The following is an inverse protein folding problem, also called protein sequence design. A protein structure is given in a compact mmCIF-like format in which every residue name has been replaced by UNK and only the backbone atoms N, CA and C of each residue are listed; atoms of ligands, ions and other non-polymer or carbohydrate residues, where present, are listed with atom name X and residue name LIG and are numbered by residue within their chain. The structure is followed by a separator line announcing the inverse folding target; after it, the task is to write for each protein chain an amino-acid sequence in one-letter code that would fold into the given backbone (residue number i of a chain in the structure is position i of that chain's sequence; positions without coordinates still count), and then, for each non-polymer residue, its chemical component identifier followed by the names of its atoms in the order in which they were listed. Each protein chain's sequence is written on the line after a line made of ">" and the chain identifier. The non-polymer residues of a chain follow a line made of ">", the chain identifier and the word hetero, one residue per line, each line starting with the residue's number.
data_IF_291537370325
#
_entry.id   IF_291537370325
#
_cell.length_a   1.000
_cell.length_b   1.000
_cell.length_c   1.000
_cell.angle_alpha   90.00
_cell.angle_beta   90.00
_cell.angle_gamma   90.00
#
_symmetry.space_group_name_H-M   'P 1'
#
loop_
_entity.id
_entity.type
_entity.pdbx_description
1 polymer ?
#
# COMPACT_ATOMS: atom_id res chain seq x y z
N UNK A 1 16.82 -0.74 -7.78
CA UNK A 1 15.69 -0.49 -6.42
C UNK A 1 16.40 0.34 -5.78
N UNK A 2 15.92 1.70 -5.21
CA UNK A 2 16.17 2.36 -4.97
C UNK A 2 15.53 2.92 -3.31
N UNK A 3 16.12 3.30 -2.71
CA UNK A 3 16.40 3.41 -1.37
C UNK A 3 15.78 4.87 -1.02
N UNK A 4 15.23 5.07 0.42
CA UNK A 4 14.77 6.23 0.37
C UNK A 4 15.95 6.85 1.70
N UNK A 5 16.73 8.13 1.14
CA UNK A 5 18.08 8.21 1.47
C UNK A 5 17.55 8.73 3.86
N UNK A 6 17.03 9.61 3.32
CA UNK A 6 16.40 10.11 4.60
C UNK A 6 15.27 9.56 5.61
N UNK A 7 14.97 8.45 4.59
CA UNK A 7 14.11 7.63 6.16
C UNK A 7 15.26 6.27 6.11
N UNK A 8 15.73 5.44 5.43
CA UNK A 8 16.64 4.85 5.88
C UNK A 8 17.30 5.59 6.85
N UNK A 9 18.32 6.21 6.58
CA UNK A 9 18.94 7.17 8.33
C UNK A 9 18.42 7.06 9.14
N UNK A 10 17.42 7.89 9.08
CA UNK A 10 16.21 7.88 10.62
C UNK A 10 16.13 6.44 11.28
N UNK A 11 15.63 5.43 10.24
CA UNK A 11 15.42 4.20 10.79
C UNK A 11 16.74 3.62 11.42
N UNK A 12 17.68 3.71 11.09
CA UNK A 12 19.36 3.29 11.53
C UNK A 12 19.75 4.42 12.88
N UNK A 13 19.05 5.40 13.16
CA UNK A 13 19.21 6.31 14.27
C UNK A 13 20.51 7.56 13.57
N UNK A 14 21.04 7.63 12.07
CA UNK A 14 21.27 8.57 11.68
C UNK A 14 20.59 9.70 11.31
N UNK A 15 21.06 10.86 10.52
CA UNK A 15 20.36 11.93 9.74
C UNK A 15 21.20 11.89 7.95
N UNK A 16 20.36 12.45 7.66
CA UNK A 16 19.92 13.11 6.22
C UNK A 16 19.85 14.20 5.45
N UNK A 17 20.53 15.34 5.44
CA UNK A 17 20.36 16.55 5.37
C UNK A 17 21.10 17.12 3.55
N UNK A 18 20.22 17.63 3.17
CA UNK A 18 20.63 18.67 1.63
C UNK A 18 20.93 19.44 2.40
N UNK A 19 22.19 19.88 1.40
CA UNK A 19 23.31 21.39 1.97
C UNK A 19 22.48 22.23 0.98
N UNK A 20 21.54 22.42 0.09
CA UNK A 20 20.97 22.83 -1.10
C UNK A 20 22.16 23.56 -2.15
N UNK A 21 22.84 22.77 -2.47
CA UNK A 21 23.89 22.82 -2.94
C UNK A 21 23.89 21.44 -4.14
N UNK A 22 23.23 20.60 -4.38
CA UNK A 22 23.34 19.64 -4.69
C UNK A 22 24.05 18.15 -4.10
N UNK A 23 24.16 18.16 -2.84
CA UNK A 23 24.26 17.22 -2.39
C UNK A 23 23.72 16.88 -0.79
N UNK A 24 23.89 16.33 -0.20
CA UNK A 24 23.34 15.03 0.73
C UNK A 24 24.46 15.03 1.99
N UNK A 25 24.23 15.36 2.91
CA UNK A 25 25.07 15.44 4.42
C UNK A 25 24.59 14.42 5.03
N UNK A 26 25.29 13.03 5.65
CA UNK A 26 24.59 12.24 6.05
C UNK A 26 25.94 12.19 7.58
N UNK A 27 25.10 11.72 8.24
CA UNK A 27 25.70 11.13 9.41
C UNK A 27 25.21 9.72 10.03
N UNK A 28 25.53 8.52 10.85
CA UNK A 28 25.49 7.37 10.96
C UNK A 28 26.14 6.83 11.97
N UNK A 29 26.07 6.81 13.52
CA UNK A 29 26.86 6.75 14.41
C UNK A 29 28.36 8.23 14.32
N UNK A 30 29.40 7.33 14.32
CA UNK A 30 30.66 8.22 14.22
C UNK A 30 31.16 8.45 12.50
N UNK A 31 30.45 7.68 11.95
CA UNK A 31 30.93 8.10 10.50
C UNK A 31 30.24 9.23 10.03
N UNK A 32 30.77 9.74 8.69
CA UNK A 32 30.02 11.21 8.28
C UNK A 32 30.15 10.99 6.50
N UNK A 33 29.09 10.93 5.71
CA UNK A 33 28.88 10.91 4.29
C UNK A 33 28.62 11.82 3.72
N UNK A 34 29.02 11.96 2.06
CA UNK A 34 28.41 13.43 1.59
C UNK A 34 28.39 12.24 0.54
N UNK A 35 26.91 12.46 -0.33
CA UNK A 35 26.27 12.00 -1.62
C UNK A 35 26.04 13.07 -2.33
N UNK A 36 26.41 13.30 -3.83
CA UNK A 36 26.46 13.47 -4.87
C UNK A 36 24.54 13.23 -5.33
N UNK A 37 23.84 14.59 -5.56
CA UNK A 37 22.31 14.06 -5.90
C UNK A 37 22.22 14.29 -7.18
N UNK A 38 23.09 14.66 -8.36
CA UNK A 38 23.23 14.11 -9.45
C UNK A 38 23.75 12.98 -10.11
N UNK A 39 24.91 12.57 -9.90
CA UNK A 39 25.57 11.31 -10.25
C UNK A 39 25.93 10.02 -8.84
N UNK A 40 25.39 10.54 -8.05
CA UNK A 40 25.72 9.10 -7.10
C UNK A 40 26.98 9.49 -6.46
N UNK A 41 28.15 10.19 -6.39
CA UNK A 41 29.24 10.09 -6.11
C UNK A 41 29.29 10.49 -4.49
N UNK A 42 29.65 9.49 -3.58
CA UNK A 42 29.44 9.52 -2.33
C UNK A 42 31.16 9.59 -2.10
N UNK A 43 31.10 10.50 -0.74
CA UNK A 43 32.47 10.28 -0.10
C UNK A 43 31.94 9.84 1.75
N UNK A 44 32.62 8.83 1.77
CA UNK A 44 32.56 8.14 3.45
C UNK A 44 33.93 8.55 3.93
N UNK A 45 33.98 9.23 5.46
CA UNK A 45 35.09 10.30 6.43
C UNK A 45 35.78 10.63 5.46
N UNK A 46 35.16 11.49 4.12
CA UNK A 46 36.43 12.23 3.46
C UNK A 46 36.89 11.55 2.30
N UNK A 47 36.91 10.20 2.25
CA UNK A 47 37.39 9.51 1.05
C UNK A 47 36.27 9.09 0.37
N UNK A 48 36.26 9.10 -0.87
CA UNK A 48 35.60 8.50 -2.15
C UNK A 48 35.57 7.14 -1.69
N UNK A 49 34.26 7.08 -1.85
CA UNK A 49 33.92 5.48 -2.42
C UNK A 49 33.01 5.37 -3.60
N UNK A 50 33.24 3.85 -4.49
CA UNK A 50 33.30 3.65 -5.22
C UNK A 50 32.71 2.33 -5.65
N UNK A 51 32.37 1.98 -6.82
CA UNK A 51 31.74 0.41 -6.67
C UNK A 51 30.60 0.81 -8.37
N UNK A 52 30.54 -0.66 -8.82
CA UNK A 52 29.57 -0.67 -9.88
C UNK A 52 28.17 -0.78 -9.09
N UNK A 53 27.12 0.03 -9.81
CA UNK A 53 25.85 0.17 -9.41
C UNK A 53 25.72 1.42 -8.38
N UNK A 54 26.62 2.45 -8.21
CA UNK A 54 26.26 3.34 -7.15
C UNK A 54 25.25 4.43 -8.25
N UNK A 55 24.54 4.97 -7.81
CA UNK A 55 22.96 5.69 -8.35
C UNK A 55 22.12 6.33 -7.58
N UNK A 56 21.78 7.66 -8.10
CA UNK A 56 21.03 8.27 -7.12
C UNK A 56 19.79 8.76 -8.08
N UNK A 57 18.35 8.97 -7.58
CA UNK A 57 17.30 9.26 -7.68
C UNK A 57 16.76 10.97 -7.43
N UNK A 58 16.03 11.49 -7.57
CA UNK A 58 15.56 12.39 -7.08
C UNK A 58 14.21 12.73 -7.81
N UNK A 59 13.09 12.52 -7.08
CA UNK A 59 11.81 12.44 -7.21
C UNK A 59 11.55 14.07 -6.71
N UNK A 60 11.09 14.68 -7.93
CA UNK A 60 11.01 16.31 -7.81
C UNK A 60 9.74 16.50 -7.20
N UNK A 61 8.86 15.80 -7.61
CA UNK A 61 7.37 16.18 -7.31
C UNK A 61 7.24 15.60 -6.05
N UNK A 62 7.34 14.69 -5.09
CA UNK A 62 7.78 14.61 -3.49
C UNK A 62 8.55 14.69 -2.95
N UNK A 63 9.55 15.53 -3.48
CA UNK A 63 10.96 16.02 -3.13
C UNK A 63 11.48 15.35 -1.99
N UNK A 64 11.98 14.13 -2.56
CA UNK A 64 12.32 12.90 -2.16
C UNK A 64 13.94 12.20 -2.97
N UNK A 65 15.06 12.16 -1.86
CA UNK A 65 15.90 11.87 -2.68
C UNK A 65 16.29 10.23 -2.56
N UNK A 66 16.45 9.72 -3.31
CA UNK A 66 16.80 8.36 -3.29
C UNK A 66 17.81 7.80 -3.56
N UNK A 67 19.02 6.38 -3.15
CA UNK A 67 19.93 5.95 -3.46
C UNK A 67 20.30 4.90 -3.37
N UNK A 68 21.08 4.12 -4.44
CA UNK A 68 20.98 2.63 -4.61
C UNK A 68 21.41 1.85 -3.34
N UNK A 69 21.28 0.51 -3.11
CA UNK A 69 21.62 -0.17 -2.17
C UNK A 69 23.34 -0.17 -2.01
N UNK A 70 23.95 -0.09 -3.18
CA UNK A 70 25.35 0.14 -3.32
C UNK A 70 26.29 1.60 -2.59
N UNK A 71 25.18 2.60 -2.79
CA UNK A 71 25.43 3.84 -2.14
C UNK A 71 25.10 3.92 -0.58
N UNK A 72 23.90 3.21 0.17
CA UNK A 72 23.94 3.12 1.40
C UNK A 72 24.80 1.89 2.00
N UNK A 73 24.82 1.22 1.68
CA UNK A 73 25.64 -0.23 1.92
C UNK A 73 27.67 0.67 2.31
N UNK A 74 27.53 1.16 1.48
CA UNK A 74 29.31 2.79 1.34
C UNK A 74 29.01 3.48 3.22
N UNK A 75 27.65 4.26 2.46
CA UNK A 75 27.73 5.13 3.72
C UNK A 75 27.47 4.39 5.16
N UNK A 76 26.99 2.93 5.58
CA UNK A 76 27.23 2.22 6.68
C UNK A 76 28.50 1.28 7.11
N UNK A 77 29.44 1.67 5.61
CA UNK A 77 30.49 1.11 5.90
C UNK A 77 30.79 -0.88 5.57
N UNK A 78 29.42 -1.17 5.34
CA UNK A 78 28.79 -2.86 5.18
C UNK A 78 28.78 -2.91 3.74
N UNK A 79 28.71 -4.37 3.60
CA UNK A 79 28.05 -5.15 2.28
C UNK A 79 26.69 -5.57 2.73
N UNK A 80 26.44 -5.53 1.49
CA UNK A 80 24.95 -5.81 1.71
C UNK A 80 24.51 -7.38 0.58
N UNK A 81 23.57 -7.62 0.54
CA UNK A 81 22.81 -8.67 -0.19
C UNK A 81 21.38 -8.70 -0.48
N UNK A 82 21.54 -8.94 -1.62
CA UNK A 82 19.84 -8.54 -2.42
C UNK A 82 18.80 -9.88 -1.66
N UNK A 83 18.00 -9.56 -1.16
CA UNK A 83 17.66 -11.16 -1.13
C UNK A 83 15.99 -11.25 -2.13
N UNK A 84 15.81 -10.29 -3.07
CA UNK A 84 14.96 -9.91 -3.82
C UNK A 84 13.62 -9.77 -2.98
N UNK A 85 12.90 -8.92 -4.14
CA UNK A 85 11.18 -8.18 -3.79
C UNK A 85 11.99 -6.76 -3.24
N UNK A 86 13.04 -6.04 -3.02
CA UNK A 86 13.69 -4.88 -3.05
C UNK A 86 13.83 -4.89 -1.56
N UNK A 87 14.29 -6.00 -0.87
CA UNK A 87 14.29 -6.27 0.50
C UNK A 87 15.80 -6.88 0.12
N UNK A 88 17.26 -6.00 1.48
CA UNK A 88 18.29 -5.77 1.07
C UNK A 88 18.94 -5.89 2.29
N UNK A 89 19.93 -7.01 2.93
CA UNK A 89 20.60 -7.65 4.00
C UNK A 89 21.72 -6.61 3.91
N UNK A 90 21.98 -5.86 4.93
CA UNK A 90 23.44 -5.12 5.70
C UNK A 90 24.13 -6.06 6.03
N UNK A 91 25.09 -6.60 6.00
CA UNK A 91 26.17 -7.23 7.33
C UNK A 91 26.58 -6.35 8.11
N UNK A 92 26.00 -7.07 9.27
CA UNK A 92 26.73 -6.56 10.79
C UNK A 92 25.97 -5.32 10.90
N UNK A 93 24.90 -4.86 10.66
CA UNK A 93 23.68 -4.07 10.61
C UNK A 93 22.94 -5.16 11.87
N UNK A 94 22.54 -4.01 12.86
CA UNK A 94 22.05 -5.19 14.25
C UNK A 94 20.97 -3.93 14.62
N UNK A 95 19.69 -4.47 14.53
CA UNK A 95 18.89 -3.06 15.57
C UNK A 95 18.84 -3.92 17.02
N UNK A 96 19.41 -3.50 18.37
CA UNK A 96 18.92 -3.55 19.37
C UNK A 96 17.55 -4.29 19.38
N UNK A 97 17.57 -5.53 19.64
CA UNK A 97 16.08 -5.70 20.37
C UNK A 97 15.45 -6.86 19.15
N UNK A 98 16.10 -7.58 18.42
CA UNK A 98 15.44 -8.10 17.33
C UNK A 98 16.25 -9.99 17.61
N UNK A 99 15.62 -10.57 17.81
CA UNK A 99 15.66 -12.34 17.43
C UNK A 99 15.70 -12.88 16.38
N UNK A 100 15.28 -12.29 15.58
CA UNK A 100 15.01 -13.05 14.18
C UNK A 100 15.14 -12.15 12.95
N UNK A 101 15.78 -12.26 11.82
CA UNK A 101 15.53 -11.65 10.42
C UNK A 101 14.35 -11.75 9.99
N UNK A 102 13.18 -12.41 10.60
CA UNK A 102 11.61 -11.75 10.28
C UNK A 102 11.08 -10.48 10.68
N UNK A 103 11.82 -10.70 12.35
CA UNK A 103 11.18 -9.33 13.19
C UNK A 103 12.14 -8.20 12.62
N UNK A 104 12.97 -8.11 12.09
CA UNK A 104 14.03 -6.93 11.27
C UNK A 104 13.28 -6.52 10.39
N UNK A 105 12.66 -7.42 9.18
CA UNK A 105 11.96 -7.17 7.65
C UNK A 105 11.21 -6.55 8.32
N UNK A 106 10.10 -7.15 9.32
CA UNK A 106 8.83 -6.61 9.70
C UNK A 106 9.03 -5.09 10.42
N UNK A 107 9.85 -5.03 11.34
CA UNK A 107 10.43 -3.56 12.05
C UNK A 107 11.01 -2.57 10.68
N UNK A 108 11.34 -3.01 9.88
CA UNK A 108 11.82 -2.25 8.88
C UNK A 108 10.63 -1.79 8.16
N UNK A 109 9.82 -2.83 7.15
CA UNK A 109 8.22 -2.45 7.10
C UNK A 109 7.66 -1.42 7.46
N UNK A 110 7.58 -1.51 8.75
CA UNK A 110 6.50 -0.77 9.83
C UNK A 110 7.48 0.82 9.64
N UNK A 111 8.97 0.99 10.05
CA UNK A 111 9.63 2.34 10.36
C UNK A 111 9.73 2.51 8.54
N UNK A 112 9.80 1.93 7.61
CA UNK A 112 9.85 2.81 5.84
C UNK A 112 8.79 2.64 5.84
N UNK A 113 7.57 1.84 6.34
CA UNK A 113 5.98 2.25 5.89
C UNK A 113 5.68 3.47 6.47
N UNK A 114 6.10 4.22 7.57
CA UNK A 114 5.70 5.36 7.97
C UNK A 114 6.52 6.20 7.25
N UNK A 115 7.82 6.33 6.54
CA UNK A 115 8.76 6.64 5.62
C UNK A 115 7.48 7.30 3.93
N UNK A 116 7.39 6.01 3.61
CA UNK A 116 7.30 5.81 2.12
C UNK A 116 5.56 6.12 1.95
N UNK A 117 4.81 6.62 3.15
CA UNK A 117 3.91 7.01 2.54
C UNK A 117 3.58 8.81 2.39
N UNK A 118 3.23 8.67 1.27
CA UNK A 118 2.89 10.09 0.52
C UNK A 118 2.43 10.83 1.60
N UNK A 119 2.85 12.27 1.51
CA UNK A 119 2.17 13.23 2.87
C UNK A 119 0.88 12.78 2.56
N UNK A 120 -0.04 11.97 3.43
CA UNK A 120 -1.48 11.65 4.18
C UNK A 120 -1.88 13.44 4.39
N UNK A 121 -2.70 13.66 3.37
CA UNK A 121 -3.23 15.03 3.75
C UNK A 121 -3.60 15.42 4.84
N UNK A 122 -3.68 16.43 6.00
CA UNK A 122 -4.62 16.43 6.81
C UNK A 122 -5.44 16.91 6.05
N UNK A 123 -6.41 16.33 7.27
CA UNK A 123 -8.12 16.18 7.32
C UNK A 123 -8.79 15.69 8.63
N UNK A 124 -10.19 16.15 8.43
CA UNK A 124 -11.13 15.72 9.62
C UNK A 124 -11.53 14.26 9.68
N UNK A 125 -11.44 13.80 7.98
CA UNK A 125 -12.73 12.67 7.71
C UNK A 125 -11.69 12.21 6.83
N UNK A 126 -10.95 11.03 7.31
CA UNK A 126 -10.21 9.47 5.91
C UNK A 126 -11.39 8.68 5.60
N UNK A 127 -11.51 8.62 4.80
CA UNK A 127 -12.36 7.27 3.91
C UNK A 127 -11.23 6.50 3.22
N UNK A 128 -11.43 5.35 3.52
CA UNK A 128 -10.55 4.12 2.11
C UNK A 128 -12.06 3.57 1.19
N UNK A 129 -11.99 3.90 -0.16
CA UNK A 129 -12.82 3.60 -0.89
C UNK A 129 -11.92 2.54 -1.78
N UNK A 130 -12.23 1.51 -1.74
CA UNK A 130 -12.59 0.42 -2.32
C UNK A 130 -12.80 0.01 -3.68
N UNK A 131 -11.99 -0.57 -3.79
CA UNK A 131 -12.18 -1.14 -5.79
C UNK A 131 -11.76 -2.48 -5.93
N UNK A 132 -12.65 -3.74 -5.87
CA UNK A 132 -12.81 -5.10 -6.43
C UNK A 132 -13.30 -5.39 -7.85
N UNK A 133 -12.34 -6.61 -7.67
CA UNK A 133 -12.60 -7.64 -9.39
C UNK A 133 -11.69 -6.53 -10.46
N UNK A 134 -11.05 -6.15 -10.07
CA UNK A 134 -10.57 -5.37 -11.12
C UNK A 134 -8.89 -5.85 -11.48
N UNK A 135 -8.05 -5.26 -12.21
CA UNK A 135 -8.51 -4.21 -13.01
C UNK A 135 -9.24 -4.85 -14.29
N UNK A 136 -9.75 -2.95 -15.09
CA UNK A 136 -11.04 -3.16 -16.08
C UNK A 136 -10.03 -2.64 -16.98
N UNK A 137 -9.78 -3.58 -18.24
CA UNK A 137 -9.04 -2.95 -19.18
C UNK A 137 -10.67 -1.91 -20.46
N UNK A 138 -9.74 -2.14 -21.59
CA UNK A 138 -10.10 -1.44 -22.81
C UNK A 138 -12.08 -2.02 -22.53
N UNK A 139 -13.17 -0.28 -22.76
CA UNK A 139 -14.77 -0.49 -22.72
C UNK A 139 -15.01 0.59 -23.73
N UNK A 140 -16.15 0.05 -24.09
CA UNK A 140 -16.97 1.21 -25.09
C UNK A 140 -16.90 2.66 -24.03
N UNK A 141 -16.81 3.43 -24.66
CA UNK A 141 -16.53 4.94 -24.23
C UNK A 141 -15.03 5.16 -23.38
N UNK A 142 -14.10 4.18 -22.78
CA UNK A 142 -13.07 3.78 -21.90
C UNK A 142 -12.05 3.45 -22.81
N UNK A 143 -11.36 4.35 -24.17
CA UNK A 143 -10.56 3.31 -25.25
C UNK A 143 -9.16 2.54 -24.43
N UNK A 144 -8.80 3.53 -23.48
CA UNK A 144 -7.27 3.81 -22.61
C UNK A 144 -7.88 2.19 -21.03
N UNK A 145 -9.17 1.99 -20.94
CA UNK A 145 -9.97 1.21 -20.08
C UNK A 145 -10.26 1.48 -19.24
N UNK A 146 -11.39 1.14 -18.46
CA UNK A 146 -11.78 1.55 -17.22
C UNK A 146 -11.26 2.33 -15.88
N UNK A 147 -10.47 1.62 -15.61
CA UNK A 147 -9.16 1.49 -14.03
C UNK A 147 -8.55 2.62 -14.79
N UNK A 148 -7.82 2.49 -15.84
CA UNK A 148 -7.18 4.11 -16.40
C UNK A 148 -7.94 5.04 -16.16
N UNK A 149 -9.20 4.88 -16.14
CA UNK A 149 -9.97 6.47 -16.12
C UNK A 149 -10.11 6.99 -14.72
N UNK A 150 -10.50 5.45 -14.09
CA UNK A 150 -10.81 5.67 -12.22
C UNK A 150 -9.50 6.53 -11.67
N UNK A 151 -8.53 5.84 -12.18
CA UNK A 151 -6.67 6.40 -11.55
C UNK A 151 -6.56 7.69 -12.01
N UNK A 152 -7.23 8.14 -13.61
CA UNK A 152 -6.99 9.87 -13.94
C UNK A 152 -7.56 11.12 -12.48
N UNK A 153 -9.51 10.14 -12.64
CA UNK A 153 -10.15 10.89 -11.96
C UNK A 153 -9.66 11.11 -10.05
N UNK A 154 -8.89 10.16 -9.90
CA UNK A 154 -8.36 9.94 -8.61
C UNK A 154 -7.37 11.12 -8.60
N UNK A 155 -6.58 10.66 -9.08
CA UNK A 155 -5.04 11.87 -9.51
C UNK A 155 -5.82 13.31 -9.60
N UNK A 156 -6.32 13.56 -10.10
CA UNK A 156 -7.21 15.13 -9.72
C UNK A 156 -7.80 15.41 -9.11
N UNK A 157 -8.15 14.63 -7.66
CA UNK A 157 -8.61 14.85 -6.76
C UNK A 157 -7.59 15.08 -5.40
N UNK A 158 -6.59 14.48 -5.84
CA UNK A 158 -4.96 14.31 -4.80
C UNK A 158 -6.06 12.76 -3.81
N UNK A 159 -6.64 11.94 -4.08
CA UNK A 159 -7.18 10.70 -3.62
C UNK A 159 -6.05 9.21 -3.87
N UNK A 160 -5.92 8.45 -3.42
CA UNK A 160 -5.55 7.13 -3.21
C UNK A 160 -6.83 6.08 -2.97
N UNK A 161 -6.52 5.04 -3.56
CA UNK A 161 -7.65 3.95 -3.80
C UNK A 161 -6.74 2.56 -3.43
N UNK A 162 -7.21 1.59 -2.34
CA UNK A 162 -7.17 0.42 -2.38
C UNK A 162 -7.45 -0.31 -3.56
N UNK A 163 -7.04 -1.07 -4.56
CA UNK A 163 -7.50 -2.40 -5.52
C UNK A 163 -7.46 -3.85 -5.05
N UNK A 164 -8.21 -4.21 -5.08
CA UNK A 164 -8.44 -5.58 -4.52
C UNK A 164 -8.48 -6.86 -6.00
N UNK A 165 -7.55 -6.84 -6.08
CA UNK A 165 -7.46 -7.60 -7.64
C UNK A 165 -7.41 -8.89 -7.82
N UNK A 166 -8.35 -9.36 -9.29
CA UNK A 166 -8.44 -10.81 -9.27
C UNK A 166 -7.18 -11.14 -10.01
N UNK A 167 -6.39 -12.11 -9.87
CA UNK A 167 -5.30 -12.72 -10.07
C UNK A 167 -5.14 -12.69 -12.08
N UNK A 168 -6.13 -13.46 -12.39
CA UNK A 168 -6.27 -13.80 -14.29
C UNK A 168 -6.35 -12.74 -14.59
N UNK A 169 -6.94 -11.30 -14.11
CA UNK A 169 -7.27 -10.40 -14.89
C UNK A 169 -6.13 -9.30 -14.78
N UNK A 170 -4.71 -9.06 -14.00
CA UNK A 170 -4.15 -8.10 -13.85
C UNK A 170 -2.99 -8.48 -15.59
N UNK A 171 -2.94 -9.75 -15.34
CA UNK A 171 -1.95 -10.04 -17.40
C UNK A 171 -2.68 -9.40 -18.52
N UNK A 172 -4.13 -9.34 -18.14
CA UNK A 172 -4.66 -8.49 -19.29
C UNK A 172 -4.64 -7.06 -19.60
N UNK A 173 -3.87 -5.96 -18.42
CA UNK A 173 -3.84 -5.40 -18.31
C UNK A 173 -2.72 -4.57 -17.54
N UNK A 174 -1.37 -4.82 -17.82
CA UNK A 174 -0.37 -5.13 -17.18
C UNK A 174 0.21 -3.61 -16.58
N UNK A 175 -0.13 -2.87 -17.74
CA UNK A 175 0.42 -1.31 -17.94
C UNK A 175 -0.60 -0.89 -16.32
N UNK A 176 -1.23 -0.94 -16.08
CA UNK A 176 -2.07 -0.37 -14.66
C UNK A 176 -1.47 -0.54 -13.69
N UNK A 177 -0.93 -1.78 -13.86
CA UNK A 177 -0.43 -1.72 -11.83
C UNK A 177 1.03 -1.50 -11.78
N UNK A 178 2.06 -1.22 -12.46
CA UNK A 178 2.76 0.04 -12.50
C UNK A 178 2.61 1.72 -12.12
N UNK A 179 1.13 1.70 -12.69
CA UNK A 179 0.73 3.26 -12.45
C UNK A 179 0.07 3.11 -11.22
N UNK A 180 -0.44 1.84 -10.82
CA UNK A 180 -0.73 2.08 -9.43
C UNK A 180 0.26 2.16 -8.29
N UNK A 181 1.12 1.84 -8.17
CA UNK A 181 2.84 1.67 -7.48
C UNK A 181 2.76 2.89 -7.49
N UNK A 182 3.09 3.96 -8.86
CA UNK A 182 3.67 4.96 -8.77
C UNK A 182 2.79 6.34 -8.33
N UNK A 183 1.19 5.48 -8.26
CA UNK A 183 0.42 6.93 -8.07
C UNK A 183 0.23 6.78 -6.57
N UNK A 184 0.46 5.57 -5.50
CA UNK A 184 0.29 5.48 -4.32
C UNK A 184 -0.82 4.56 -3.87
N UNK A 185 -1.24 4.28 -4.87
CA UNK A 185 -2.30 3.39 -4.58
C UNK A 185 -2.27 1.77 -4.02
N UNK A 186 -2.70 1.22 -3.33
CA UNK A 186 -2.59 -0.07 -2.21
C UNK A 186 -2.79 -1.17 -3.25
N UNK A 187 -1.90 -1.82 -3.41
CA UNK A 187 -2.43 -3.19 -3.97
C UNK A 187 -3.03 -4.37 -3.21
N UNK A 188 -4.38 -4.93 -3.51
CA UNK A 188 -4.82 -5.97 -2.66
C UNK A 188 -5.21 -6.83 -3.65
N UNK A 189 -5.04 -7.87 -3.20
CA UNK A 189 -5.35 -9.74 -3.11
C UNK A 189 -6.54 -10.22 -3.26
N UNK A 190 -7.72 -10.24 -4.34
CA UNK A 190 -8.47 -10.68 -4.29
C UNK A 190 -9.04 -12.03 -4.96
N UNK A 191 -7.93 -12.80 -4.74
CA UNK A 191 -7.75 -14.56 -5.45
C UNK A 191 -7.22 -14.73 -6.68
N UNK A 192 -7.41 -15.88 -7.12
CA UNK A 192 -6.29 -15.76 -8.62
C UNK A 192 -7.72 -15.91 -9.70
N UNK A 193 -8.74 -16.50 -9.55
CA UNK A 193 -10.00 -16.80 -10.23
C UNK A 193 -11.28 -16.32 -9.65
N UNK A 194 -11.37 -15.64 -8.35
CA UNK A 194 -12.60 -15.28 -8.21
C UNK A 194 -14.19 -16.56 -8.17
N UNK A 195 -13.72 -17.43 -6.82
CA UNK A 195 -13.96 -18.94 -6.90
C UNK A 195 -15.59 -18.50 -6.70
N UNK A 196 -16.84 -19.20 -7.03
CA UNK A 196 -17.87 -19.09 -7.06
C UNK A 196 -18.33 -19.86 -6.14
N UNK A 197 -17.68 -20.57 -5.32
CA UNK A 197 -17.96 -21.18 -3.81
C UNK A 197 -17.38 -20.65 -2.83
N UNK A 198 -16.64 -19.00 -3.19
CA UNK A 198 -15.97 -18.30 -2.13
C UNK A 198 -14.76 -19.22 -1.66
N UNK A 199 -13.94 -18.50 -0.92
CA UNK A 199 -12.52 -19.22 -0.16
C UNK A 199 -13.13 -20.24 0.88
N UNK A 200 -14.24 -19.86 1.57
CA UNK A 200 -14.99 -20.97 2.43
C UNK A 200 -15.69 -21.97 1.94
N UNK A 201 -15.42 -22.31 0.61
CA UNK A 201 -15.69 -23.73 0.56
C UNK A 201 -15.07 -24.46 -0.40
N UNK A 202 -13.78 -24.01 -0.15
CA UNK A 202 -13.04 -24.63 -0.41
C UNK A 202 -11.69 -25.30 0.68
N UNK A 203 -10.57 -26.20 0.22
CA UNK A 203 -10.03 -26.75 1.01
C UNK A 203 -8.60 -26.26 1.27
N UNK A 204 -8.02 -25.92 2.45
CA UNK A 204 -6.88 -25.16 2.71
C UNK A 204 -5.52 -25.24 2.05
N UNK A 205 -5.51 -26.18 1.04
CA UNK A 205 -4.61 -26.35 -0.26
C UNK A 205 -4.78 -25.35 -1.45
N UNK A 206 -5.86 -25.39 -1.17
CA UNK A 206 -6.57 -24.29 -2.56
C UNK A 206 -6.81 -23.27 -2.14
N UNK A 207 -7.20 -22.85 -0.90
CA UNK A 207 -7.32 -21.56 -0.02
C UNK A 207 -5.85 -21.18 -0.71
N UNK A 208 -4.98 -21.65 -0.10
CA UNK A 208 -3.57 -21.13 -0.55
C UNK A 208 -2.96 -20.99 -1.75
N UNK A 209 -3.54 -21.39 -2.56
CA UNK A 209 -3.14 -21.61 -4.36
C UNK A 209 -4.50 -20.45 -4.82
N UNK A 210 -5.36 -20.17 -3.89
CA UNK A 210 -5.89 -19.07 -4.48
C UNK A 210 -5.00 -17.89 -4.26
N UNK A 211 -4.88 -17.32 -2.95
CA UNK A 211 -3.93 -16.45 -2.30
C UNK A 211 -2.78 -16.51 -3.12
N UNK A 212 -2.04 -17.31 -3.00
CA UNK A 212 -0.26 -17.52 -4.26
C UNK A 212 -0.24 -17.12 -5.05
N UNK A 213 -1.01 -17.53 -6.07
CA UNK A 213 -0.85 -17.41 -7.36
C UNK A 213 -1.59 -15.95 -7.79
N UNK A 214 -3.04 -15.81 -7.00
CA UNK A 214 -2.64 -14.57 -7.43
C UNK A 214 -1.52 -13.10 -6.90
N UNK A 215 -0.75 -13.33 -5.61
CA UNK A 215 0.06 -12.78 -4.71
C UNK A 215 1.09 -12.70 -6.10
N UNK A 216 1.54 -13.51 -6.52
CA UNK A 216 2.48 -14.11 -8.22
C UNK A 216 2.15 -13.29 -8.68
N UNK A 217 0.92 -13.63 -9.24
CA UNK A 217 0.31 -12.68 -10.82
C UNK A 217 0.64 -10.89 -10.44
N UNK A 218 -0.06 -10.78 -9.35
CA UNK A 218 0.41 -8.87 -9.36
C UNK A 218 1.72 -8.68 -9.07
N UNK A 219 2.48 -9.52 -8.13
CA UNK A 219 3.75 -8.76 -7.82
C UNK A 219 4.87 -9.16 -9.20
N UNK A 220 4.60 -10.27 -10.26
CA UNK A 220 5.55 -10.28 -11.37
C UNK A 220 5.19 -8.81 -12.34
N UNK A 221 4.23 -8.22 -12.22
CA UNK A 221 3.82 -7.19 -12.94
C UNK A 221 3.86 -6.15 -12.41
N UNK A 222 3.78 -5.87 -11.23
CA UNK A 222 3.57 -4.49 -10.48
C UNK A 222 5.33 -4.25 -9.05
N UNK A 223 6.14 -5.19 -9.19
CA UNK A 223 7.60 -5.29 -9.12
C UNK A 223 6.87 -5.67 -7.24
N UNK A 224 6.14 -5.58 -6.53
CA UNK A 224 6.00 -5.41 -5.07
C UNK A 224 4.22 -6.09 -4.74
N UNK A 225 4.50 -7.25 -4.18
CA UNK A 225 2.84 -8.11 -3.91
C UNK A 225 2.18 -7.69 -3.20
N UNK A 226 1.18 -7.75 -3.09
CA UNK A 226 -0.36 -7.20 -2.67
C UNK A 226 -0.24 -7.51 -0.69
N UNK A 227 -0.89 -5.93 -0.40
CA UNK A 227 -0.06 -5.79 0.88
C UNK A 227 -1.90 -6.22 2.26
N UNK A 228 -2.95 -6.73 1.21
CA UNK A 228 -4.13 -6.95 2.27
C UNK A 228 -4.77 -7.81 1.13
N UNK A 229 -5.65 -9.18 1.72
CA UNK A 229 -6.29 -9.71 1.26
C UNK A 229 -7.83 -9.41 1.67
N UNK A 230 -8.71 -9.35 0.55
CA UNK A 230 -10.31 -9.12 0.91
C UNK A 230 -10.70 -10.73 -0.13
N UNK A 231 -11.16 -11.49 0.87
CA UNK A 231 -11.49 -13.16 0.53
C UNK A 231 -13.39 -12.50 -0.66
N UNK A 232 -13.63 -13.38 -1.70
CA UNK A 232 -14.72 -13.27 -2.76
C UNK A 232 -16.11 -13.39 -2.17
N UNK A 233 -16.67 -11.93 -1.40
CA UNK A 233 -18.19 -11.79 -1.13
C UNK A 233 -17.76 -11.47 0.41
N UNK A 234 -16.42 -11.51 0.69
CA UNK A 234 -16.00 -11.00 1.88
C UNK A 234 -15.92 -12.37 3.01
N UNK A 235 -16.38 -13.66 2.82
CA UNK A 235 -16.22 -14.77 3.44
C UNK A 235 -15.38 -15.04 4.08
N UNK A 236 -15.53 -15.46 5.39
CA UNK A 236 -14.16 -15.86 6.24
C UNK A 236 -14.51 -17.08 6.68
N UNK A 237 -13.97 -18.00 7.32
CA UNK A 237 -13.86 -19.19 8.58
C UNK A 237 -12.33 -19.11 8.58
N UNK A 238 -12.01 -20.53 9.86
CA UNK A 238 -10.87 -20.46 10.56
C UNK A 238 -10.08 -20.74 9.27
N UNK A 239 -10.50 -21.98 8.39
CA UNK A 239 -9.07 -21.70 7.85
C UNK A 239 -8.67 -20.85 6.53
N UNK A 240 -9.62 -20.08 6.05
CA UNK A 240 -9.04 -19.10 5.15
C UNK A 240 -8.44 -17.68 6.55
N UNK A 241 -8.55 -17.68 7.73
CA UNK A 241 -7.47 -17.25 8.48
C UNK A 241 -6.41 -17.40 8.55
N UNK A 242 -6.74 -18.76 8.87
CA UNK A 242 -5.39 -19.80 9.07
C UNK A 242 -4.44 -19.63 7.71
N UNK A 243 -4.64 -19.41 6.71
CA UNK A 243 -4.13 -18.74 5.93
C UNK A 243 -3.94 -17.88 5.63
N UNK A 244 -4.46 -16.98 5.39
CA UNK A 244 -3.98 -15.35 5.68
C UNK A 244 -2.83 -14.98 6.50
N UNK A 245 -2.89 -15.62 7.65
CA UNK A 245 -1.95 -15.44 8.51
C UNK A 245 -0.92 -16.04 8.00
N UNK A 246 -0.58 -17.40 7.82
CA UNK A 246 0.43 -17.99 7.15
C UNK A 246 1.04 -17.06 6.21
N UNK A 247 0.39 -16.71 5.43
CA UNK A 247 0.99 -15.72 3.69
C UNK A 247 1.46 -14.49 4.14
N UNK A 248 0.86 -13.97 5.68
CA UNK A 248 1.19 -12.88 6.16
C UNK A 248 0.08 -11.36 5.69
N UNK A 249 -0.77 -11.94 5.12
CA UNK A 249 -1.91 -11.03 4.75
C UNK A 249 -2.98 -10.65 5.82
N UNK A 250 -3.15 -9.15 6.45
CA UNK A 250 -4.40 -8.61 6.92
C UNK A 250 -5.81 -9.10 6.34
N UNK A 251 -6.98 -9.33 6.49
CA UNK A 251 -8.11 -9.31 6.16
C UNK A 251 -9.06 -8.18 6.26
N UNK A 252 -9.51 -7.33 4.76
CA UNK A 252 -9.83 -6.01 5.27
C UNK A 252 -10.83 -6.62 4.14
N UNK A 253 -12.33 -6.48 4.76
CA UNK A 253 -13.59 -6.44 4.34
C UNK A 253 -14.18 -4.91 4.48
N UNK A 254 -15.92 -4.43 5.04
CA UNK A 254 -16.16 -3.74 4.08
C UNK A 254 -16.78 -2.90 5.56
N UNK A 255 -17.11 -1.26 5.95
CA UNK A 255 -18.39 -1.09 6.81
C UNK A 255 -18.96 -0.37 5.93
N UNK A 256 -19.04 0.03 4.62
CA UNK A 256 -20.61 0.35 3.86
C UNK A 256 -20.22 -0.68 2.57
N UNK A 257 -21.05 -0.70 2.14
CA UNK A 257 -21.74 -1.34 1.07
C UNK A 257 -22.28 -0.39 -0.03
N UNK A 258 -22.04 -0.08 -0.93
CA UNK A 258 -22.57 0.70 -1.53
C UNK A 258 -23.49 -0.06 -2.63
N UNK A 259 -23.59 -1.52 -2.49
CA UNK A 259 -24.19 -2.64 -3.07
C UNK A 259 -24.37 -1.92 -4.89
N UNK A 260 -23.26 -1.23 -5.57
CA UNK A 260 -23.05 -1.11 -7.06
C UNK A 260 -23.22 -2.27 -8.01
N UNK A 261 -22.68 -3.52 -7.53
CA UNK A 261 -22.95 -4.15 -8.22
C UNK A 261 -24.02 -5.04 -8.71
N UNK A 262 -25.69 -4.31 -7.64
CA UNK A 262 -26.75 -4.76 -7.89
C UNK A 262 -27.03 -3.43 -8.70
N UNK A 263 -27.58 -2.12 -8.09
CA UNK A 263 -27.91 -1.00 -8.87
C UNK A 263 -27.90 -0.79 -9.78
N UNK A 264 -26.39 -0.79 -10.32
CA UNK A 264 -26.00 -0.02 -11.28
C UNK A 264 -26.18 1.50 -11.93
N UNK A 265 -26.36 2.28 -10.70
CA UNK A 265 -26.49 3.52 -10.60
C UNK A 265 -25.76 4.13 -10.01
N UNK A 266 -24.91 5.56 -10.62
CA UNK A 266 -24.20 6.67 -10.68
C UNK A 266 -24.30 7.12 -9.02
N UNK A 267 -25.94 7.71 -9.49
CA UNK A 267 -26.32 8.74 -8.32
C UNK A 267 -26.77 8.18 -6.82
N UNK A 268 -26.90 6.55 -7.40
CA UNK A 268 -27.02 5.56 -6.23
C UNK A 268 -25.56 5.60 -5.23
N UNK A 269 -24.85 5.11 -5.97
CA UNK A 269 -23.22 4.79 -5.51
C UNK A 269 -22.89 5.88 -4.46
N UNK A 270 -23.09 7.48 -5.63
CA UNK A 270 -22.82 8.66 -4.65
C UNK A 270 -23.58 8.65 -3.36
N UNK A 271 -24.75 8.35 -3.35
CA UNK A 271 -25.49 9.03 -2.26
C UNK A 271 -24.81 7.80 -0.95
N UNK A 272 -24.75 6.68 -1.42
CA UNK A 272 -24.64 5.77 -0.52
C UNK A 272 -23.20 6.52 0.33
N UNK A 273 -21.84 6.53 -0.36
CA UNK A 273 -20.81 7.02 0.14
C UNK A 273 -20.96 8.56 0.51
N UNK A 274 -21.81 9.54 0.21
CA UNK A 274 -21.65 10.98 0.61
C UNK A 274 -22.91 10.44 2.38
N UNK A 275 -23.67 9.92 1.98
CA UNK A 275 -24.88 9.86 3.72
C UNK A 275 -24.20 9.09 4.54
N UNK A 276 -23.61 7.55 3.90
CA UNK A 276 -23.32 6.73 4.97
C UNK A 276 -21.92 6.63 5.66
N UNK A 277 -20.50 6.74 4.92
CA UNK A 277 -19.31 7.00 4.83
C UNK A 277 -19.00 8.21 5.83
N UNK A 278 -18.18 7.47 7.22
CA UNK A 278 -17.85 8.60 7.84
C UNK A 278 -16.16 7.91 8.10
N UNK A 279 -15.42 9.14 9.02
CA UNK A 279 -13.71 8.81 9.55
C UNK A 279 -14.03 7.21 9.90
N UNK A 280 -12.66 6.75 9.59
CA UNK A 280 -12.25 5.24 9.72
C UNK A 280 -13.05 3.99 8.77
N UNK A 281 -13.83 4.31 7.96
CA UNK A 281 -14.52 3.68 7.13
C UNK A 281 -13.89 2.85 5.65
N UNK A 282 -13.71 2.01 5.25
CA UNK A 282 -13.74 0.95 4.54
C UNK A 282 -15.59 0.78 3.15
N UNK A 283 -15.08 1.38 2.41
CA UNK A 283 -16.55 1.56 1.15
C UNK A 283 -16.16 0.19 0.48
N UNK A 284 -16.97 -0.18 0.11
CA UNK A 284 -16.84 -1.48 -1.36
C UNK A 284 -17.67 -0.69 -2.17
N UNK A 285 -16.44 -1.45 -3.41
CA UNK A 285 -17.57 -0.98 -4.64
C UNK A 285 -16.23 -1.87 -5.99
N UNK A 286 -16.46 -1.80 -7.05
CA UNK A 286 -16.12 -2.67 -8.36
C UNK A 286 -15.60 -1.84 -9.04
N UNK A 287 -14.40 -1.94 -9.66
CA UNK A 287 -13.73 -0.91 -11.04
C UNK A 287 -14.58 -1.82 -12.14
N UNK A 288 -15.32 -2.63 -12.16
CA UNK A 288 -15.54 -3.59 -13.48
C UNK A 288 -17.18 -2.42 -14.06
N UNK A 289 -17.33 -1.34 -12.77
CA UNK A 289 -18.55 -0.78 -13.67
C UNK A 289 -18.22 0.99 -13.85
N UNK A 290 -18.59 0.98 -15.06
CA UNK A 290 -18.62 3.04 -15.09
C UNK A 290 -19.55 3.50 -14.28
N UNK A 291 -20.90 2.99 -13.56
CA UNK A 291 -21.95 3.44 -12.84
C UNK A 291 -20.71 3.72 -11.30
N UNK A 292 -20.07 2.36 -10.83
CA UNK A 292 -19.42 2.62 -9.59
C UNK A 292 -18.32 3.52 -9.83
N UNK A 293 -17.69 3.39 -10.38
CA UNK A 293 -16.37 4.64 -10.95
C UNK A 293 -16.78 6.00 -10.72
N UNK A 294 -17.62 5.98 -12.05
CA UNK A 294 -18.26 7.88 -11.88
C UNK A 294 -19.16 8.30 -10.46
N UNK A 295 -19.65 7.31 -9.62
CA UNK A 295 -20.52 7.34 -8.61
C UNK A 295 -19.46 7.99 -7.40
N UNK A 296 -18.22 7.28 -7.46
CA UNK A 296 -16.75 7.23 -6.44
C UNK A 296 -16.66 8.79 -6.85
N UNK A 297 -16.30 8.52 -8.26
CA UNK A 297 -15.40 10.07 -8.16
C UNK A 297 -16.30 11.39 -7.86
N UNK A 298 -17.44 11.39 -8.28
CA UNK A 298 -18.92 12.52 -7.78
C UNK A 298 -18.93 12.42 -6.90
N UNK A 299 -18.63 11.19 -5.69
CA UNK A 299 -18.59 11.06 -4.09
C UNK A 299 -17.09 12.38 -3.24
N UNK A 300 -16.48 11.85 -4.55
CA UNK A 300 -15.06 12.70 -3.86
C UNK A 300 -15.26 14.23 -4.29
N UNK A 301 -15.97 14.65 -4.99
CA UNK A 301 -16.14 15.82 -5.76
C UNK A 301 -17.30 16.69 -4.45
N UNK A 302 -18.12 15.88 -3.97
CA UNK A 302 -19.25 16.73 -3.34
C UNK A 302 -18.69 16.58 -1.97
N UNK A 303 -17.77 15.78 -1.41
CA UNK A 303 -17.17 15.41 -0.10
C UNK A 303 -16.07 16.61 -0.03
N UNK A 304 -15.42 16.75 -0.80
CA UNK A 304 -14.58 17.80 -0.81
C UNK A 304 -14.49 19.10 -1.13
N UNK A 305 -16.10 19.56 -1.62
CA UNK A 305 -16.71 20.77 -1.89
C UNK A 305 -17.50 21.15 0.05
N UNK A 306 -17.51 20.40 0.64
CA UNK A 306 -17.94 20.71 2.34
C UNK A 306 -16.98 21.52 2.82
N UNK A 307 -17.77 22.31 3.31
CA UNK A 307 -17.00 23.64 3.94
C UNK A 307 -16.88 23.13 5.27
N UNK A 308 -17.81 22.33 5.94
CA UNK A 308 -17.84 22.08 7.75
C UNK A 308 -16.58 20.92 7.98
N UNK A 309 -16.05 20.12 7.40
CA UNK A 309 -14.95 19.42 7.37
C UNK A 309 -14.15 19.02 6.24
N UNK A 310 -12.77 18.76 6.19
CA UNK A 310 -11.97 18.15 5.34
C UNK A 310 -11.77 16.67 5.06
N UNK A 311 -11.88 16.19 3.80
CA UNK A 311 -11.67 14.93 3.68
C UNK A 311 -11.22 14.65 2.55
N UNK A 312 -10.08 13.47 3.28
CA UNK A 312 -9.03 12.83 2.77
C UNK A 312 -9.65 11.14 2.13
N UNK A 313 -8.94 10.84 0.88
CA UNK A 313 -9.48 9.32 0.33
C UNK A 313 -7.75 9.06 0.52
N UNK A 314 -8.01 7.46 1.31
CA UNK A 314 -6.67 7.01 1.74
C UNK A 314 -6.51 5.20 1.26
N UNK A 315 -5.57 5.21 1.10
CA UNK A 315 -5.38 3.29 1.31
C UNK A 315 -5.96 2.79 2.55
N UNK A 316 -6.04 1.30 2.76
CA UNK A 316 -6.60 0.73 4.24
C UNK A 316 -5.09 1.03 5.00
N UNK A 317 -3.97 0.86 4.52
CA UNK A 317 -2.64 0.86 5.44
C UNK A 317 -2.52 2.36 6.01
N UNK A 318 -2.88 3.38 5.16
CA UNK A 318 -2.79 4.56 5.96
C UNK A 318 -3.80 4.84 6.71
N UNK A 319 -4.94 4.36 6.50
CA UNK A 319 -6.32 4.57 7.03
C UNK A 319 -6.03 3.79 8.72
N UNK A 320 -5.51 2.40 8.31
CA UNK A 320 -4.69 1.67 9.72
C UNK A 320 -3.93 2.63 10.52
N UNK A 321 -2.88 3.34 10.35
CA UNK A 321 -1.97 4.45 10.85
C UNK A 321 -2.40 5.33 11.00
N UNK A 322 -3.39 6.08 10.63
CA UNK A 322 -4.28 7.56 11.35
C UNK A 322 -5.00 6.88 12.26
N UNK A 323 -5.45 5.72 12.48
CA UNK A 323 -5.89 5.40 13.52
C UNK A 323 -5.19 4.38 15.02
N UNK A 324 -4.13 4.53 14.00
CA UNK A 324 -2.91 3.36 15.21
C UNK A 324 -3.24 2.42 15.49
N UNK A 325 -4.02 1.38 14.03
CA UNK A 325 -3.78 0.47 14.10
C UNK A 325 -3.05 -0.24 13.31
N UNK A 326 -2.76 -1.27 13.88
CA UNK A 326 -1.69 -2.41 13.51
C UNK A 326 -2.64 -3.73 12.65
N UNK A 327 -2.64 -3.68 11.50
CA UNK A 327 -3.21 -4.67 10.59
C UNK A 327 -2.17 -5.64 10.84
N UNK A 328 -2.90 -6.69 11.83
CA UNK A 328 -2.76 -8.37 11.67
C UNK A 328 -2.72 -9.10 11.26
N UNK A 329 -1.79 -10.51 10.07
CA UNK A 329 -2.29 -11.19 9.58
C UNK A 329 -3.18 -12.10 9.95
N UNK A 330 -4.33 -12.87 8.87
CA UNK A 330 -5.51 -13.37 9.30
C UNK A 330 -6.38 -12.89 10.41
N UNK A 331 -6.11 -11.34 10.95
CA UNK A 331 -7.16 -10.73 11.62
C UNK A 331 -8.10 -10.05 10.29
N UNK A 332 -9.64 -9.94 10.55
CA UNK A 332 -10.86 -9.62 9.47
C UNK A 332 -10.82 -8.16 10.16
N UNK A 333 -10.85 -6.86 9.28
CA UNK A 333 -11.30 -5.86 9.56
C UNK A 333 -11.98 -5.15 8.96
N UNK A 334 -13.35 -4.94 9.56
CA UNK A 334 -14.61 -3.81 8.49
C UNK A 334 -14.37 -2.60 8.36
N UNK A 335 -14.05 -1.94 9.32
CA UNK A 335 -13.40 -0.45 8.99
C UNK A 335 -12.16 -0.49 10.05
N UNK A 336 -11.73 0.55 10.22
CA UNK A 336 -10.33 1.05 10.47
C UNK A 336 -10.65 2.38 11.88
N UNK A 337 -11.66 2.58 12.98
CA UNK A 337 -11.91 3.37 13.19
C UNK A 337 -10.89 3.79 14.43
N UNK A 338 -11.25 5.08 15.52
CA UNK A 338 -10.48 5.20 17.09
C UNK A 338 -11.26 4.08 17.98
N UNK A 339 -12.49 3.74 17.75
CA UNK A 339 -13.70 2.90 18.27
C UNK A 339 -13.17 1.44 18.00
N UNK A 340 -12.50 1.16 16.37
CA UNK A 340 -11.62 -0.10 16.23
C UNK A 340 -10.56 -0.04 17.02
N UNK A 341 -9.53 0.44 17.27
CA UNK A 341 -8.56 1.08 17.76
C UNK A 341 -8.48 0.33 19.38
N UNK A 342 -9.65 1.53 19.98
CA UNK A 342 -9.51 0.94 21.49
C UNK A 342 -9.92 -0.60 21.70
N UNK A 343 -11.06 -1.43 21.06
CA UNK A 343 -11.53 -2.29 21.48
C UNK A 343 -10.40 -3.30 20.57
N UNK A 344 -9.11 -3.05 20.10
CA UNK A 344 -8.30 -3.87 19.80
C UNK A 344 -7.49 -3.67 21.11
N UNK A 345 -7.26 -2.66 21.24
CA UNK A 345 -6.31 -2.22 22.92
C UNK A 345 -6.84 -2.78 24.06
N UNK A 346 -7.87 -2.76 24.30
CA UNK A 346 -8.91 -3.46 25.61
C UNK A 346 -8.90 -5.52 24.96
N UNK A 347 -8.63 -5.89 23.93
CA UNK A 347 -9.11 -7.07 23.31
C UNK A 347 -10.61 -7.75 23.27
N UNK A 348 -11.40 -6.38 22.88
CA UNK A 348 -12.99 -6.81 23.00
C UNK A 348 -13.28 -6.86 21.35
N UNK A 349 -12.12 -6.47 20.32
CA UNK A 349 -12.35 -6.09 19.08
C UNK A 349 -13.32 -7.47 18.60
N UNK A 350 -14.02 -7.65 18.33
CA UNK A 350 -14.73 -8.39 17.27
C UNK A 350 -15.64 -8.42 16.34
N UNK A 351 -14.65 -8.84 15.06
CA UNK A 351 -15.00 -8.10 13.52
C UNK A 351 -16.63 -9.01 13.03
N UNK A 352 -17.33 -8.32 11.96
CA UNK A 352 -18.16 -8.75 11.47
C UNK A 352 -17.26 -9.71 10.45
N UNK A 353 -18.21 -10.80 10.37
CA UNK A 353 -17.86 -12.04 9.56
C UNK A 353 -18.86 -12.88 8.85
N UNK A 354 -18.48 -12.11 7.64
CA UNK A 354 -19.31 -12.92 6.59
C UNK A 354 -18.98 -14.46 6.20
N UNK A 355 -20.11 -15.66 6.19
CA UNK A 355 -19.87 -16.36 6.27
C UNK A 355 -20.39 -17.19 4.43
#
# INVERSE_FOLDING_TARGET
>A
AYIPLKAAMTALGGKAEDDGKGAWNVTCGESTATVDADDGKTKVDGKRASGNGFSTYTDQDKNRFYVSPQVLAAILGKTYTDLGDGVFSFTGVTLDGFDSQKAYLKNMKDKLGDAVDGDIPEADVYIALTFDDGPTGKKDGYPNGLTNYLLDGLKQRGAVAPFLMVGERVSEVSDVLPRMVNEGHELGNHTMNHPMCHLTGLGVDDIRTQIDDATNAVKDIAGQAPQVLRPVGGGVNSDVKAVAAELGYPIINWSVDTEDWKYRDADHVKKVIVEQAQDGDVVLMHDLYETSVRGALAAIDELQSRTDKTYAFVTVSQLAAIHGITLEPGVVYNGLTDEVAQQIADGSYSPTEFT
#
